data_IF_098561259173
#
_entry.id   IF_098561259173
#
_cell.length_a   1.000
_cell.length_b   1.000
_cell.length_c   1.000
_cell.angle_alpha   90.00
_cell.angle_beta   90.00
_cell.angle_gamma   90.00
#
_symmetry.space_group_name_H-M   'P 1'
#
loop_
_entity.id
_entity.type
_entity.pdbx_description
1 polymer ?
#
# COMPACT_ATOMS: atom_id res chain seq x y z
N UNK A 1 -8.90 -29.15 -22.85
CA UNK A 1 -9.43 -28.30 -22.70
C UNK A 1 -9.18 -27.47 -20.92
N UNK A 2 -7.53 -27.61 -20.43
CA UNK A 2 -7.75 -27.00 -19.29
C UNK A 2 -7.86 -25.24 -19.32
N UNK A 3 -8.80 -24.71 -18.70
CA UNK A 3 -8.96 -23.69 -18.69
C UNK A 3 -8.49 -23.29 -17.16
N UNK A 4 -6.96 -22.98 -17.41
CA UNK A 4 -6.60 -22.42 -15.95
C UNK A 4 -6.74 -21.18 -16.16
N UNK A 5 -7.45 -20.82 -15.39
CA UNK A 5 -8.33 -19.28 -14.64
C UNK A 5 -7.24 -18.66 -14.22
N UNK A 6 -6.05 -17.59 -15.36
CA UNK A 6 -5.16 -17.01 -14.54
C UNK A 6 -6.10 -16.04 -13.51
N UNK A 7 -5.75 -16.40 -12.45
CA UNK A 7 -5.86 -15.92 -11.12
C UNK A 7 -4.92 -14.68 -11.45
N UNK A 8 -5.66 -12.94 -11.38
CA UNK A 8 -5.10 -12.04 -11.24
C UNK A 8 -4.43 -11.74 -9.91
N UNK A 9 -3.32 -11.01 -9.82
CA UNK A 9 -2.68 -10.63 -8.50
C UNK A 9 -3.49 -9.57 -7.72
N UNK A 10 -3.74 -9.73 -6.61
CA UNK A 10 -4.63 -9.24 -5.73
C UNK A 10 -4.25 -7.99 -4.90
N UNK A 11 -4.51 -6.57 -5.60
CA UNK A 11 -4.21 -5.18 -4.76
C UNK A 11 -5.15 -4.44 -4.11
N UNK A 12 -5.09 -4.44 -2.60
CA UNK A 12 -5.63 -3.97 -1.29
C UNK A 12 -5.60 -2.32 -1.31
N UNK A 13 -6.01 -1.60 -2.12
CA UNK A 13 -6.06 0.05 -2.11
C UNK A 13 -6.77 0.52 -0.36
N UNK A 14 -5.71 0.81 0.28
CA UNK A 14 -5.78 1.50 1.85
C UNK A 14 -6.11 2.73 1.94
N UNK A 15 -7.13 3.66 1.82
CA UNK A 15 -7.56 4.94 1.39
C UNK A 15 -8.02 5.86 2.78
N UNK A 16 -7.62 5.99 3.79
CA UNK A 16 -7.75 6.79 4.94
C UNK A 16 -8.41 8.16 4.54
N UNK A 17 -7.53 8.80 4.54
CA UNK A 17 -7.68 10.56 4.16
C UNK A 17 -8.48 10.75 2.79
N UNK A 18 -7.45 9.76 1.39
CA UNK A 18 -7.84 10.13 0.69
C UNK A 18 -6.81 11.64 -0.16
N UNK A 19 -8.04 12.35 -0.91
CA UNK A 19 -7.48 13.71 -1.43
C UNK A 19 -6.78 13.47 -3.04
N UNK A 20 -6.17 12.50 -3.60
CA UNK A 20 -5.65 12.48 -4.90
C UNK A 20 -6.44 11.65 -5.89
N UNK A 21 -6.24 11.99 -7.15
CA UNK A 21 -6.94 11.15 -7.87
C UNK A 21 -6.90 9.45 -8.40
N UNK A 22 -8.40 8.91 -8.80
CA UNK A 22 -8.25 7.67 -8.59
C UNK A 22 -7.61 6.65 -9.70
N UNK A 23 -6.66 6.09 -8.77
CA UNK A 23 -5.19 5.41 -9.79
C UNK A 23 -5.81 4.04 -10.26
N UNK A 24 -7.29 3.70 -10.43
CA UNK A 24 -7.88 2.24 -10.83
C UNK A 24 -7.54 1.91 -11.92
N UNK A 25 -7.32 2.86 -13.07
CA UNK A 25 -6.77 2.98 -14.35
C UNK A 25 -5.32 2.34 -14.80
N UNK A 26 -4.48 2.98 -13.26
CA UNK A 26 -2.95 1.93 -13.71
C UNK A 26 -2.96 1.25 -13.18
N UNK A 27 -3.66 0.82 -11.95
CA UNK A 27 -3.85 -0.68 -11.46
C UNK A 27 -4.16 -1.77 -12.21
N UNK A 28 -5.52 -1.42 -13.24
CA UNK A 28 -6.51 -2.02 -14.20
C UNK A 28 -5.33 -2.53 -15.33
N UNK A 29 -4.39 -1.65 -15.96
CA UNK A 29 -3.31 -1.58 -17.11
C UNK A 29 -2.48 -3.08 -16.37
N UNK A 30 -2.11 -3.17 -15.40
CA UNK A 30 -1.78 -4.23 -14.91
C UNK A 30 -2.29 -5.68 -14.34
N UNK A 31 -3.71 -5.85 -15.08
CA UNK A 31 -4.72 -6.89 -14.75
C UNK A 31 -4.89 -7.36 -12.87
N UNK A 32 -4.49 -6.26 -12.48
CA UNK A 32 -4.85 -6.16 -10.97
C UNK A 32 -6.28 -6.17 -10.50
N UNK A 33 -6.68 -7.19 -9.52
CA UNK A 33 -7.85 -7.33 -9.06
C UNK A 33 -8.12 -6.49 -7.82
N UNK A 34 -8.40 -5.36 -7.79
CA UNK A 34 -8.31 -4.53 -6.95
C UNK A 34 -9.55 -4.42 -5.59
N UNK A 35 -9.23 -4.40 -4.87
CA UNK A 35 -10.09 -4.03 -3.68
C UNK A 35 -9.57 -2.78 -2.60
N UNK A 36 -10.67 -1.91 -2.56
CA UNK A 36 -10.39 -1.07 -1.39
C UNK A 36 -11.15 -0.73 -0.65
N UNK A 37 -10.28 0.18 0.90
CA UNK A 37 -11.27 -0.26 1.95
C UNK A 37 -10.25 1.29 2.72
N UNK A 38 -11.39 1.84 3.33
CA UNK A 38 -10.97 3.23 3.71
C UNK A 38 -11.31 3.50 5.37
N UNK A 39 -10.36 2.04 5.54
CA UNK A 39 -10.02 2.07 7.27
C UNK A 39 -8.88 0.98 7.81
N UNK A 40 -7.90 1.37 8.52
CA UNK A 40 -7.15 0.39 8.40
C UNK A 40 -7.43 -0.86 9.79
N UNK A 41 -8.41 -1.13 9.96
CA UNK A 41 -9.06 -2.38 10.70
C UNK A 41 -9.50 -2.88 9.74
N UNK A 42 -10.35 -2.43 9.43
CA UNK A 42 -10.75 -3.31 7.78
C UNK A 42 -10.31 -3.89 7.11
N UNK A 43 -8.81 -3.29 6.95
CA UNK A 43 -7.62 -3.87 5.75
C UNK A 43 -6.93 -4.60 6.57
N UNK A 44 -7.08 -4.46 7.74
CA UNK A 44 -5.92 -5.58 8.52
C UNK A 44 -7.43 -6.49 8.66
N UNK A 45 -8.11 -6.57 8.76
CA UNK A 45 -9.57 -7.71 8.70
C UNK A 45 -9.19 -8.70 7.26
N UNK A 46 -8.95 -7.90 6.42
CA UNK A 46 -9.14 -8.69 4.94
C UNK A 46 -7.54 -9.01 4.50
N UNK A 47 -6.55 -8.65 5.37
CA UNK A 47 -5.70 -9.21 4.77
C UNK A 47 -5.25 -10.64 5.63
N UNK A 48 -5.78 -10.79 6.84
CA UNK A 48 -5.81 -11.56 7.31
C UNK A 48 -6.60 -12.75 6.89
N UNK A 49 -7.72 -13.00 5.98
CA UNK A 49 -8.64 -13.79 5.78
C UNK A 49 -8.17 -14.27 4.28
N UNK A 50 -7.61 -13.11 3.51
CA UNK A 50 -7.25 -13.12 1.93
C UNK A 50 -5.65 -12.50 1.52
N UNK A 51 -4.66 -13.07 1.79
CA UNK A 51 -3.41 -12.28 1.77
C UNK A 51 -3.32 -11.72 0.44
N UNK A 52 -3.48 -10.76 0.03
CA UNK A 52 -3.22 -9.35 -1.17
C UNK A 52 -1.72 -9.95 -1.51
N UNK A 53 -1.21 -9.64 -3.04
CA UNK A 53 -0.20 -9.74 -3.65
C UNK A 53 0.88 -8.50 -2.96
N UNK A 54 -0.34 -7.16 -3.42
CA UNK A 54 0.12 -6.07 -3.36
C UNK A 54 -1.06 -5.11 -2.57
N UNK A 55 -0.68 -3.89 -1.48
CA UNK A 55 -0.73 -3.38 -1.02
C UNK A 55 -0.51 -1.87 -1.02
N UNK A 56 -1.68 -0.80 -1.65
CA UNK A 56 -1.16 0.59 -1.37
C UNK A 56 -1.88 1.06 -0.33
N UNK A 57 -1.23 2.32 0.79
CA UNK A 57 -1.71 2.41 2.22
C UNK A 57 -1.22 3.76 1.91
N UNK A 58 -1.54 4.79 2.48
CA UNK A 58 -0.92 6.40 3.04
C UNK A 58 -0.42 5.92 4.56
N UNK A 59 0.81 6.76 4.06
CA UNK A 59 1.11 7.62 6.05
C UNK A 59 0.63 8.75 6.13
N UNK A 60 -0.39 8.39 7.15
CA UNK A 60 -0.79 9.84 7.57
C UNK A 60 -0.58 10.23 9.07
N UNK A 61 0.25 11.03 9.38
CA UNK A 61 1.43 11.48 10.39
C UNK A 61 -0.47 11.70 11.72
N UNK A 62 0.09 11.33 12.41
CA UNK A 62 -1.02 11.69 13.92
C UNK A 62 -0.45 11.83 14.96
N UNK A 63 -0.42 13.22 15.09
CA UNK A 63 0.71 13.93 16.50
C UNK A 63 -0.10 13.67 17.58
N UNK A 64 -1.52 13.30 17.74
CA UNK A 64 -1.63 12.89 19.42
C UNK A 64 -1.62 11.18 19.59
N UNK A 65 -0.38 10.95 18.70
CA UNK A 65 -0.23 9.08 18.72
C UNK A 65 0.62 9.38 20.04
N UNK A 66 0.58 8.66 21.25
CA UNK A 66 1.73 8.36 22.14
C UNK A 66 2.85 7.81 22.09
N UNK A 67 2.40 6.78 20.99
CA UNK A 67 3.51 5.17 21.40
C UNK A 67 3.77 5.01 19.72
N UNK A 68 2.89 5.79 18.74
CA UNK A 68 3.08 5.76 16.80
C UNK A 68 3.22 6.66 16.12
N UNK A 69 3.70 6.77 15.40
CA UNK A 69 3.25 8.25 14.07
C UNK A 69 1.86 8.17 13.45
N UNK A 70 1.74 6.75 13.04
CA UNK A 70 0.44 6.65 12.48
C UNK A 70 -0.05 5.62 12.55
N UNK A 71 -1.04 4.96 12.01
CA UNK A 71 -2.02 3.89 11.43
C UNK A 71 -0.85 2.68 10.53
N UNK A 72 -0.32 3.53 10.23
CA UNK A 72 1.10 2.59 9.29
C UNK A 72 1.52 1.29 9.78
N UNK A 73 2.30 2.04 11.27
CA UNK A 73 2.68 0.89 11.89
C UNK A 73 2.04 -0.02 12.33
N UNK A 74 0.35 -0.66 12.40
CA UNK A 74 -0.48 -1.76 12.66
C UNK A 74 -0.65 -2.30 11.64
N UNK A 75 -0.24 -1.93 10.11
CA UNK A 75 -0.25 -2.56 8.90
C UNK A 75 1.25 -3.58 8.77
N UNK A 76 2.26 -2.36 8.90
CA UNK A 76 3.54 -3.31 8.67
C UNK A 76 3.92 -4.88 10.13
N UNK A 77 3.39 -4.32 10.90
CA UNK A 77 3.06 -5.12 12.07
C UNK A 77 2.63 -6.58 11.77
N UNK A 78 1.53 -6.38 10.90
CA UNK A 78 0.52 -7.61 10.33
C UNK A 78 1.67 -8.39 8.70
N UNK A 79 2.25 -7.27 8.50
CA UNK A 79 3.17 -7.91 7.34
C UNK A 79 4.38 -8.19 7.79
N UNK A 80 5.02 -8.22 8.76
CA UNK A 80 6.31 -8.59 8.90
C UNK A 80 5.93 -10.32 8.97
N UNK A 81 4.91 -10.84 9.16
CA UNK A 81 4.81 -12.62 8.55
C UNK A 81 4.03 -12.93 7.30
N UNK A 82 4.78 -11.83 6.53
CA UNK A 82 4.23 -12.06 5.43
C UNK A 82 4.90 -11.21 4.19
N UNK A 83 6.39 -11.74 4.20
CA UNK A 83 7.08 -11.17 3.16
C UNK A 83 7.20 -10.74 1.91
N UNK A 84 6.38 -11.54 1.45
CA UNK A 84 5.84 -11.81 -0.21
C UNK A 84 4.72 -10.59 -0.49
N UNK A 85 4.53 -9.96 0.37
CA UNK A 85 3.57 -9.08 -0.15
C UNK A 85 4.54 -7.68 -0.36
N UNK A 86 3.75 -6.68 -1.51
CA UNK A 86 4.28 -6.01 -1.75
C UNK A 86 3.88 -4.53 -1.51
N UNK A 87 4.47 -3.74 -0.77
CA UNK A 87 3.62 -2.51 -0.02
C UNK A 87 4.46 -1.21 -0.72
N UNK A 88 3.28 -0.70 -1.35
CA UNK A 88 3.10 0.84 -1.73
C UNK A 88 2.71 1.93 -0.54
N UNK A 89 3.74 2.95 -0.23
CA UNK A 89 2.94 3.86 -0.06
C UNK A 89 2.94 5.17 0.29
N UNK A 90 1.98 5.97 0.33
CA UNK A 90 1.91 7.17 -0.27
C UNK A 90 2.17 8.09 1.32
N UNK A 91 2.69 9.14 1.16
CA UNK A 91 3.12 9.93 1.35
C UNK A 91 3.32 11.72 1.56
N UNK A 92 2.78 12.58 2.13
CA UNK A 92 3.05 13.87 2.58
C UNK A 92 4.24 14.27 2.71
N UNK A 93 4.58 15.75 1.49
CA UNK A 93 5.95 15.95 1.69
C UNK A 93 6.45 16.28 3.17
N UNK A 94 5.88 17.27 3.37
CA UNK A 94 5.44 17.78 5.11
C UNK A 94 6.16 16.79 5.98
N UNK A 95 5.67 15.72 6.22
CA UNK A 95 5.59 14.62 6.84
C UNK A 95 7.05 13.94 6.67
N UNK A 96 7.84 13.92 5.66
CA UNK A 96 8.84 13.32 5.10
C UNK A 96 10.06 12.98 6.76
N UNK A 97 10.41 13.69 7.30
CA UNK A 97 10.74 13.72 8.52
C UNK A 97 10.14 12.41 9.60
N UNK A 98 9.14 12.67 9.75
CA UNK A 98 8.28 11.51 10.45
C UNK A 98 8.11 10.36 9.98
N UNK A 99 8.12 10.23 8.61
CA UNK A 99 8.08 9.11 7.87
C UNK A 99 9.53 8.24 7.94
N UNK A 100 10.83 9.16 7.88
CA UNK A 100 12.00 8.50 8.43
C UNK A 100 12.66 8.30 9.36
N UNK A 101 11.55 7.95 10.12
CA UNK A 101 11.44 7.08 11.80
C UNK A 101 10.66 6.40 11.36
N UNK A 102 10.16 5.54 10.01
CA UNK A 102 9.40 4.36 10.12
C UNK A 102 10.51 4.11 9.10
N UNK A 103 10.81 4.39 7.64
CA UNK A 103 11.43 3.93 7.27
C UNK A 103 12.89 3.50 7.95
N UNK A 104 13.49 4.12 8.67
CA UNK A 104 14.72 3.57 9.52
C UNK A 104 14.29 2.25 10.42
N UNK A 105 13.04 1.59 10.49
CA UNK A 105 12.90 0.76 11.53
C UNK A 105 12.50 -0.78 9.97
N UNK A 106 11.78 -0.23 9.53
CA UNK A 106 11.49 -1.08 7.89
C UNK A 106 11.85 -0.99 6.40
N UNK A 107 12.45 -1.85 5.79
CA UNK A 107 12.65 -1.52 4.76
C UNK A 107 11.55 -1.16 3.60
N UNK A 108 11.27 -0.16 3.12
CA UNK A 108 10.35 0.25 2.69
C UNK A 108 10.66 0.94 0.99
N UNK A 109 10.62 0.04 -0.22
CA UNK A 109 11.62 0.20 -0.94
C UNK A 109 10.69 1.06 -1.96
N UNK A 110 9.20 0.96 -1.96
CA UNK A 110 7.88 1.45 -2.79
C UNK A 110 7.41 2.85 -1.86
N UNK A 111 8.00 3.75 -1.80
CA UNK A 111 7.32 5.31 -1.23
C UNK A 111 7.21 6.26 -2.23
N UNK A 112 5.76 6.57 -2.48
CA UNK A 112 5.67 7.78 -3.49
C UNK A 112 5.51 9.08 -2.38
N UNK A 113 5.92 10.44 -2.38
CA UNK A 113 5.50 11.73 -2.43
C UNK A 113 4.39 12.13 -3.01
N UNK A 114 3.36 13.13 -2.09
CA UNK A 114 2.09 13.81 -2.60
C UNK A 114 3.09 15.05 -3.28
N UNK A 115 2.70 15.52 -4.84
CA UNK A 115 1.53 15.36 -5.19
C UNK A 115 2.74 13.64 -5.93
N UNK A 116 1.18 12.75 -6.27
CA UNK A 116 1.70 11.33 -6.86
C UNK A 116 1.73 11.76 -8.42
N UNK A 117 2.88 11.44 -8.80
CA UNK A 117 3.72 11.13 -10.28
C UNK A 117 2.87 9.16 -10.86
N UNK A 118 2.07 9.94 -11.79
CA UNK A 118 1.28 8.67 -12.39
C UNK A 118 2.50 7.65 -12.91
N UNK A 119 3.21 8.33 -13.88
CA UNK A 119 4.19 7.98 -14.43
C UNK A 119 4.82 6.74 -13.06
N UNK A 120 5.80 7.62 -12.12
CA UNK A 120 6.09 6.57 -10.78
C UNK A 120 5.58 5.42 -10.57
N UNK A 121 4.05 5.84 -9.92
CA UNK A 121 3.26 5.08 -9.97
C UNK A 121 3.41 3.56 -10.58
N UNK A 122 2.60 4.04 -12.11
CA UNK A 122 2.85 2.75 -12.85
C UNK A 122 3.79 2.27 -12.82
N UNK A 123 5.39 2.55 -12.88
CA UNK A 123 6.62 1.72 -12.30
C UNK A 123 7.03 1.15 -11.52
N UNK A 124 6.34 1.37 -10.40
CA UNK A 124 5.97 0.85 -8.85
C UNK A 124 5.23 -0.35 -9.07
N UNK A 125 4.02 -0.08 -9.48
CA UNK A 125 3.05 -1.50 -9.78
C UNK A 125 3.50 -2.57 -10.60
N UNK A 126 4.36 -1.95 -12.03
CA UNK A 126 4.88 -3.00 -12.44
C UNK A 126 6.01 -3.68 -11.56
N UNK A 127 7.16 -2.92 -11.06
CA UNK A 127 7.96 -3.74 -10.35
C UNK A 127 7.14 -4.70 -9.45
N UNK A 128 6.46 -4.43 -8.89
CA UNK A 128 5.53 -4.96 -7.78
C UNK A 128 4.98 -6.30 -8.88
N UNK A 129 4.19 -6.19 -9.88
CA UNK A 129 4.17 -7.78 -9.93
C UNK A 129 4.68 -8.32 -11.41
N UNK A 130 5.92 -8.14 -11.38
CA UNK A 130 7.25 -8.90 -12.10
C UNK A 130 7.59 -9.63 -11.35
N UNK A 131 8.15 -8.68 -9.94
CA UNK A 131 9.02 -9.45 -8.82
C UNK A 131 8.05 -10.15 -8.06
#
# INVERSE_FOLDING_TARGET
>A
MNDKTIKNKHLLSIVELGGYPDFSKIYKQYQLDVEITNSMRKAVKLIKKHTPDIIVAEFNYQSDFRDRTSNLETLLAVLQKKPQVKLIIFYEKEFAHQFERVTSRFELPFTLPFPIDEPALSEMVQRCVRN
#
